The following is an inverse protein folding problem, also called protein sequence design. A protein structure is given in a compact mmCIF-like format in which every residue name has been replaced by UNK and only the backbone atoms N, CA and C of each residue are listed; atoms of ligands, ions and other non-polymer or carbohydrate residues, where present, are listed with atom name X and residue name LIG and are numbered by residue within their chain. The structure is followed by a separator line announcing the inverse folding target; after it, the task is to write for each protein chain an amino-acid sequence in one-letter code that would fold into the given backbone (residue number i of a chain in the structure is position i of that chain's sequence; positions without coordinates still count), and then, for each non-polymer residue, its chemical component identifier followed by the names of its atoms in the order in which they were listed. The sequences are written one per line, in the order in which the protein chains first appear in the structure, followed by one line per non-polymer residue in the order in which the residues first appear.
data_IF_585316365265
#
_entry.id   IF_585316365265
#
_cell.length_a   1.000
_cell.length_b   1.000
_cell.length_c   1.000
_cell.angle_alpha   90.00
_cell.angle_beta   90.00
_cell.angle_gamma   90.00
#
_symmetry.space_group_name_H-M   'P 1'
#
loop_
_entity.id
_entity.type
_entity.pdbx_description
1 polymer ?
#
# COMPACT_ATOMS: atom_id res chain seq x y z
N UNK A 1 -6.23 -2.06 -5.94
CA UNK A 1 -5.07 -1.51 -7.03
C UNK A 1 -5.71 -0.03 -7.25
N UNK A 2 -4.52 0.47 -7.45
CA UNK A 2 -4.72 2.07 -7.64
C UNK A 2 -4.00 2.86 -8.92
N UNK A 3 -4.28 3.62 -9.51
CA UNK A 3 -4.08 4.35 -10.83
C UNK A 3 -2.56 5.31 -10.21
N UNK A 4 -1.52 4.57 -11.34
CA UNK A 4 -0.63 5.54 -10.84
C UNK A 4 0.19 5.72 -9.69
N UNK A 5 2.29 5.46 -9.63
CA UNK A 5 2.91 5.30 -8.77
C UNK A 5 2.28 6.52 -7.35
N UNK A 6 1.90 7.77 -7.70
CA UNK A 6 1.60 8.30 -6.48
C UNK A 6 0.58 8.15 -5.87
N UNK A 7 -0.77 7.43 -6.32
CA UNK A 7 -1.81 6.93 -5.84
C UNK A 7 -1.54 6.06 -4.31
N UNK A 8 -0.15 4.95 -4.47
CA UNK A 8 0.05 4.44 -3.92
C UNK A 8 0.88 4.56 -3.02
N UNK A 9 1.81 5.97 -2.57
CA UNK A 9 2.34 6.72 -1.69
C UNK A 9 1.71 7.36 -1.11
N UNK A 10 0.48 8.15 -1.83
CA UNK A 10 -0.65 8.82 -0.51
C UNK A 10 -1.37 8.19 0.04
N UNK A 11 -1.64 6.47 -0.44
CA UNK A 11 -2.22 5.45 0.25
C UNK A 11 -1.49 4.62 1.68
N UNK A 12 0.05 5.15 1.54
CA UNK A 12 0.86 4.58 2.47
C UNK A 12 0.85 5.65 3.36
N UNK A 13 1.10 7.11 3.07
CA UNK A 13 1.15 7.88 3.97
C UNK A 13 -0.19 8.40 4.79
N UNK A 14 -1.62 7.51 4.21
CA UNK A 14 -2.83 7.86 5.08
C UNK A 14 -2.64 7.04 5.78
N UNK A 15 -2.62 5.62 5.55
CA UNK A 15 -2.83 4.50 6.29
C UNK A 15 -1.71 4.49 7.55
N UNK A 16 -0.65 5.26 7.40
CA UNK A 16 0.21 5.42 8.66
C UNK A 16 -0.59 6.26 9.44
N UNK A 17 -0.83 7.49 9.09
CA UNK A 17 -1.44 8.63 9.28
C UNK A 17 -2.82 7.99 10.21
N UNK A 18 -3.14 6.98 9.77
CA UNK A 18 -4.41 6.51 10.64
C UNK A 18 -4.10 4.93 11.72
N UNK A 19 -2.71 4.90 11.65
CA UNK A 19 -2.37 4.39 12.81
C UNK A 19 -2.28 2.26 12.11
N UNK A 20 -2.50 2.45 10.82
CA UNK A 20 -2.37 0.94 10.14
C UNK A 20 -1.19 0.37 10.54
N UNK A 21 -0.76 -0.75 10.94
CA UNK A 21 0.55 -1.64 10.97
C UNK A 21 0.89 -1.32 9.49
N UNK A 22 1.58 -1.23 9.07
CA UNK A 22 2.16 -1.90 7.97
C UNK A 22 3.37 -3.01 8.04
N UNK A 23 2.93 -3.95 7.34
CA UNK A 23 3.67 -5.44 7.39
C UNK A 23 4.26 -5.57 6.08
N UNK A 24 4.73 -4.37 5.09
CA UNK A 24 5.70 -4.42 4.38
C UNK A 24 5.57 -3.11 3.47
N UNK A 25 6.92 -2.35 4.57
CA UNK A 25 6.87 -1.05 3.82
C UNK A 25 6.70 -0.63 2.15
N UNK A 26 6.65 0.20 1.73
CA UNK A 26 6.96 0.70 0.13
C UNK A 26 7.86 0.27 -0.21
N UNK A 27 8.06 -0.40 -1.15
CA UNK A 27 8.22 -1.18 -1.78
C UNK A 27 8.68 -1.27 -3.71
N UNK A 28 9.05 -0.95 -4.37
CA UNK A 28 9.25 -0.89 -5.84
C UNK A 28 9.63 -2.46 -6.18
N UNK A 29 8.68 -2.89 -6.59
CA UNK A 29 8.90 -4.48 -7.52
C UNK A 29 8.16 -4.67 -9.04
N UNK A 30 8.53 -5.60 -9.95
CA UNK A 30 8.74 -5.57 -11.36
C UNK A 30 7.21 -4.70 -11.70
N UNK A 31 6.21 -4.87 -11.04
CA UNK A 31 4.82 -3.85 -11.75
C UNK A 31 4.99 -2.77 -11.04
N UNK A 32 5.66 -2.26 -10.28
CA UNK A 32 5.87 -0.79 -9.93
C UNK A 32 5.80 -0.34 -7.93
N UNK A 33 5.58 0.19 -7.52
CA UNK A 33 5.55 0.37 -6.04
C UNK A 33 4.44 -0.54 -5.13
N UNK A 34 4.36 -0.73 -4.43
CA UNK A 34 3.78 -1.61 -3.50
C UNK A 34 4.00 -1.93 -1.89
N UNK A 35 2.88 -1.74 -1.16
CA UNK A 35 3.00 -1.96 0.18
C UNK A 35 1.96 -2.52 0.67
N UNK A 36 2.25 -3.36 1.91
CA UNK A 36 1.19 -4.40 2.79
C UNK A 36 1.01 -3.72 4.22
N UNK A 37 -0.42 -3.12 4.07
CA UNK A 37 -0.85 -3.13 5.74
C UNK A 37 -1.72 -4.16 6.59
N UNK A 38 -1.91 -4.21 7.77
CA UNK A 38 -2.71 -4.87 8.62
C UNK A 38 -4.08 -4.16 8.97
N UNK A 39 -5.36 -4.66 8.49
CA UNK A 39 -6.35 -4.19 9.11
C UNK A 39 -6.56 -4.63 10.69
N UNK A 40 -7.55 -3.91 11.63
CA UNK A 40 -7.88 -4.36 12.72
C UNK A 40 -7.98 -5.75 13.46
N UNK A 41 -8.39 -6.05 12.20
CA UNK A 41 -8.66 -7.97 12.10
C UNK A 41 -7.41 -8.69 12.07
N UNK A 42 -6.28 -7.87 11.44
CA UNK A 42 -4.94 -8.82 11.53
C UNK A 42 -4.91 -9.21 9.64
N UNK A 43 -6.08 -8.66 8.78
CA UNK A 43 -5.74 -9.31 8.06
C UNK A 43 -4.82 -8.29 6.69
N UNK A 44 -4.15 -8.72 5.61
CA UNK A 44 -3.36 -8.57 4.73
C UNK A 44 -4.29 -7.52 3.54
N UNK A 45 -4.02 -5.91 3.94
CA UNK A 45 -4.37 -5.03 2.33
C UNK A 45 -3.56 -4.95 1.98
N UNK A 46 -2.92 -5.14 0.53
CA UNK A 46 -1.94 -4.86 -0.24
C UNK A 46 -3.02 -3.92 -1.60
N UNK A 47 -1.76 -2.93 -1.44
CA UNK A 47 -2.01 -1.76 -2.37
C UNK A 47 -0.98 -1.50 -3.52
N UNK A 48 -1.24 -1.81 -4.34
CA UNK A 48 -0.44 -1.80 -5.74
C UNK A 48 -0.86 -1.33 -7.25
N UNK A 49 0.05 -0.90 -8.32
CA UNK A 49 -0.71 -0.38 -9.28
C UNK A 49 -1.35 -1.35 -9.72
N UNK A 50 -2.68 -0.89 -10.28
CA UNK A 50 -3.36 -1.67 -11.31
C UNK A 50 -2.54 -1.75 -12.67
N UNK A 51 -2.22 -2.71 -13.15
CA UNK A 51 -1.70 -3.08 -14.28
C UNK A 51 -2.96 -2.87 -15.43
N UNK A 52 -3.05 -2.68 -16.54
CA UNK A 52 -4.09 -2.35 -17.39
C UNK A 52 -3.72 -3.87 -18.36
#
# INVERSE_FOLDING_TARGET
MVEGEEAVRAHYEEWQAMGLLIAQELTRMDFGPTFVALDPDGHRLRVCLYDE
#
